data_IF_063981147177
#
_entry.id   IF_063981147177
#
_cell.length_a   1.000
_cell.length_b   1.000
_cell.length_c   1.000
_cell.angle_alpha   90.00
_cell.angle_beta   90.00
_cell.angle_gamma   90.00
#
_symmetry.space_group_name_H-M   'P 1'
#
loop_
_entity.id
_entity.type
_entity.pdbx_description
1 polymer ?
#
# COMPACT_ATOMS: atom_id res chain seq x y z
N UNK A 1 15.07 2.79 -27.75
CA UNK A 1 14.03 2.11 -26.75
C UNK A 1 12.67 2.42 -27.38
N UNK A 2 11.73 1.79 -27.04
CA UNK A 2 10.27 1.49 -28.18
C UNK A 2 9.05 1.85 -26.60
N UNK A 3 8.57 2.98 -27.27
CA UNK A 3 7.48 3.32 -26.24
C UNK A 3 6.19 3.22 -26.80
N UNK A 4 5.25 2.24 -26.22
CA UNK A 4 4.06 1.83 -26.84
C UNK A 4 2.77 3.08 -26.41
N UNK A 5 2.43 3.40 -27.26
CA UNK A 5 1.10 4.42 -27.45
C UNK A 5 -0.35 4.01 -26.47
N UNK A 6 0.34 3.68 -25.25
CA UNK A 6 -1.05 3.42 -24.50
C UNK A 6 -1.28 4.43 -23.59
N UNK A 7 -2.36 3.59 -22.65
CA UNK A 7 -3.15 4.76 -21.70
C UNK A 7 -1.94 5.33 -20.72
N UNK A 8 -0.74 5.07 -20.54
CA UNK A 8 -0.01 5.34 -19.64
C UNK A 8 1.41 5.94 -20.36
N UNK A 9 0.92 6.49 -21.92
CA UNK A 9 2.57 6.74 -22.51
C UNK A 9 3.24 8.36 -21.93
N UNK A 10 2.50 9.48 -21.69
CA UNK A 10 2.64 10.49 -21.16
C UNK A 10 3.53 10.23 -19.95
N UNK A 11 3.13 8.82 -19.05
CA UNK A 11 3.68 8.79 -17.75
C UNK A 11 5.15 8.28 -18.34
N UNK A 12 5.30 7.07 -18.94
CA UNK A 12 6.39 6.70 -19.61
C UNK A 12 6.93 7.51 -20.32
N UNK A 13 6.68 8.43 -20.69
CA UNK A 13 7.84 9.58 -21.60
C UNK A 13 8.61 10.17 -19.92
N UNK A 14 7.64 11.18 -19.35
CA UNK A 14 8.29 11.63 -17.99
C UNK A 14 9.33 10.43 -17.62
N UNK A 15 8.87 9.00 -17.39
CA UNK A 15 9.65 8.12 -16.17
C UNK A 15 11.60 8.27 -17.11
N UNK A 16 11.01 7.92 -18.40
CA UNK A 16 11.91 7.57 -19.76
C UNK A 16 12.92 8.86 -19.53
N UNK A 17 12.84 10.34 -19.42
CA UNK A 17 13.63 11.22 -19.46
C UNK A 17 14.51 11.17 -18.22
N UNK A 18 13.56 10.67 -16.84
CA UNK A 18 14.65 11.10 -15.30
C UNK A 18 15.32 9.62 -16.08
N UNK A 19 14.91 8.39 -16.27
CA UNK A 19 15.98 7.91 -16.61
C UNK A 19 17.13 8.21 -17.43
N UNK A 20 16.88 8.85 -18.67
CA UNK A 20 18.35 9.59 -18.92
C UNK A 20 18.74 10.43 -18.80
N UNK A 21 18.10 11.09 -17.89
CA UNK A 21 19.23 11.71 -17.01
C UNK A 21 20.14 11.12 -16.21
N UNK A 22 19.79 10.39 -15.25
CA UNK A 22 20.23 8.95 -14.54
C UNK A 22 21.43 8.91 -14.96
N UNK A 23 21.00 7.94 -16.48
CA UNK A 23 22.09 8.04 -17.20
C UNK A 23 23.23 8.26 -17.49
N UNK A 24 23.09 9.73 -17.92
CA UNK A 24 24.09 10.73 -17.82
C UNK A 24 24.39 11.52 -17.05
N UNK A 25 24.66 10.41 -15.56
CA UNK A 25 25.13 10.81 -14.42
C UNK A 25 24.20 12.12 -13.80
N UNK A 26 23.11 12.92 -14.23
CA UNK A 26 22.55 13.79 -13.81
C UNK A 26 21.64 13.28 -12.90
N UNK A 27 21.02 14.39 -12.12
CA UNK A 27 19.86 14.05 -10.79
C UNK A 27 18.54 13.80 -12.02
N UNK A 28 17.89 12.68 -11.25
CA UNK A 28 16.32 12.19 -12.03
C UNK A 28 15.33 13.66 -12.06
N UNK A 29 15.56 14.38 -10.62
CA UNK A 29 14.48 15.20 -10.28
C UNK A 29 13.69 14.95 -10.07
N UNK A 30 12.48 15.29 -9.52
CA UNK A 30 10.96 15.21 -8.59
C UNK A 30 10.17 13.83 -9.48
N UNK A 31 9.91 12.90 -8.91
CA UNK A 31 8.99 11.46 -9.78
C UNK A 31 7.81 12.84 -10.38
N UNK A 32 6.89 12.06 -11.41
CA UNK A 32 5.58 12.16 -12.22
C UNK A 32 4.62 11.96 -10.70
N UNK A 33 3.76 13.66 -10.89
CA UNK A 33 3.05 13.44 -10.16
C UNK A 33 2.08 13.09 -10.29
N UNK A 34 1.52 11.89 -10.97
CA UNK A 34 1.08 10.71 -11.09
C UNK A 34 1.38 9.63 -10.08
N UNK A 35 2.86 9.16 -10.07
CA UNK A 35 3.43 8.40 -9.29
C UNK A 35 3.77 9.28 -7.93
N UNK A 36 3.58 10.46 -7.31
CA UNK A 36 3.65 10.56 -6.00
C UNK A 36 2.57 10.52 -5.42
N UNK A 37 2.97 9.90 -3.87
CA UNK A 37 2.14 9.27 -3.19
C UNK A 37 2.20 10.35 -1.75
N UNK A 38 0.84 10.84 -1.62
CA UNK A 38 0.59 11.79 -0.31
C UNK A 38 0.84 10.83 0.68
N UNK A 39 1.19 12.00 1.70
CA UNK A 39 1.41 11.33 3.08
C UNK A 39 0.62 10.32 3.72
N UNK A 40 -0.48 10.81 3.44
CA UNK A 40 -2.13 9.65 3.97
C UNK A 40 -1.93 8.29 3.10
N UNK A 41 -1.48 8.60 1.64
CA UNK A 41 -1.62 7.07 0.76
C UNK A 41 -0.45 6.11 1.51
N UNK A 42 0.79 7.07 1.46
CA UNK A 42 1.79 6.54 2.34
C UNK A 42 1.77 5.28 3.40
N UNK A 43 1.26 6.30 4.69
CA UNK A 43 1.15 5.46 5.78
C UNK A 43 0.07 4.70 5.76
N UNK A 44 -0.53 4.50 4.37
CA UNK A 44 -1.79 3.23 4.69
C UNK A 44 -1.16 2.57 3.97
N UNK A 45 -0.38 2.52 3.19
CA UNK A 45 0.22 1.66 2.27
C UNK A 45 1.37 0.73 3.82
N UNK A 46 1.68 1.53 3.97
CA UNK A 46 2.76 0.94 5.11
C UNK A 46 1.97 0.29 6.22
N UNK A 47 0.84 0.71 6.38
CA UNK A 47 -0.21 0.06 7.35
C UNK A 47 -0.55 -1.34 6.51
N UNK A 48 -0.65 -0.98 5.55
CA UNK A 48 -1.21 -2.83 4.46
C UNK A 48 0.06 -3.39 4.67
N UNK A 49 1.03 -2.95 4.74
CA UNK A 49 2.31 -3.99 4.45
C UNK A 49 2.59 -4.23 5.90
N UNK A 50 2.63 -3.79 6.90
CA UNK A 50 2.60 -4.28 8.34
C UNK A 50 1.53 -5.64 8.97
N UNK A 51 0.19 -5.04 8.17
CA UNK A 51 -0.62 -5.98 8.13
C UNK A 51 -0.56 -7.44 7.40
N UNK A 52 0.43 -7.33 6.43
CA UNK A 52 0.04 -8.29 5.43
C UNK A 52 1.47 -9.07 6.49
N UNK A 53 2.64 -8.79 6.80
CA UNK A 53 3.39 -9.52 7.65
C UNK A 53 3.03 -10.26 8.74
N UNK A 54 2.16 -9.11 9.58
CA UNK A 54 1.29 -10.13 10.51
C UNK A 54 0.55 -11.06 10.54
N UNK A 55 -0.19 -11.16 9.04
CA UNK A 55 -0.97 -11.81 8.31
C UNK A 55 -0.32 -13.17 8.17
N UNK A 56 0.94 -12.81 6.88
CA UNK A 56 1.59 -14.36 6.75
C UNK A 56 2.48 -15.06 8.09
N UNK A 57 2.57 -14.23 9.05
CA UNK A 57 3.15 -14.85 10.47
C UNK A 57 1.49 -15.90 10.99
N UNK A 58 0.60 -15.73 10.40
CA UNK A 58 -0.15 -16.46 10.98
C UNK A 58 -1.49 -16.03 11.54
N UNK A 59 -0.91 -14.42 12.01
CA UNK A 59 -1.90 -13.88 12.99
C UNK A 59 -3.18 -13.90 12.43
N UNK A 60 -4.25 -13.16 12.99
CA UNK A 60 -5.50 -13.56 13.29
C UNK A 60 -6.02 -11.86 13.38
N UNK A 61 -7.06 -11.50 13.11
CA UNK A 61 -7.57 -10.03 13.15
C UNK A 61 -7.09 -9.25 14.68
N UNK A 62 -7.52 -10.04 16.18
CA UNK A 62 -7.13 -9.44 17.07
C UNK A 62 -5.98 -9.28 17.59
N UNK A 63 -4.42 -9.91 16.63
CA UNK A 63 -3.48 -9.74 17.18
C UNK A 63 -2.95 -8.68 16.35
N UNK A 64 -3.77 -8.70 14.86
CA UNK A 64 -3.65 -7.21 13.92
C UNK A 64 -3.81 -5.86 14.46
N UNK A 65 -5.40 -5.86 15.22
CA UNK A 65 -6.05 -4.86 15.66
C UNK A 65 -5.32 -4.28 16.79
N UNK A 66 -4.84 -5.39 18.10
CA UNK A 66 -3.56 -5.17 19.13
C UNK A 66 -2.25 -4.01 18.92
N UNK A 67 -1.66 -4.69 17.76
CA UNK A 67 -0.36 -3.90 17.16
C UNK A 67 -0.45 -3.22 16.61
N UNK A 68 -1.44 -2.84 15.53
CA UNK A 68 -1.80 -1.80 14.70
C UNK A 68 -2.72 -0.79 14.34
N UNK A 69 -3.87 -1.35 15.43
CA UNK A 69 -5.12 -0.32 15.32
C UNK A 69 -5.23 0.40 16.68
N UNK A 70 -5.78 -0.47 17.89
CA UNK A 70 -6.26 -0.06 19.09
C UNK A 70 -6.05 -1.03 20.18
N UNK A 71 -5.15 -1.17 21.34
CA UNK A 71 -4.35 -2.99 21.88
C UNK A 71 -5.89 -2.39 23.16
N UNK A 72 -6.08 -1.96 23.40
CA UNK A 72 -7.71 -1.79 24.58
C UNK A 72 -8.84 -2.61 23.84
N UNK A 73 -9.30 -1.93 22.81
CA UNK A 73 -10.06 -2.58 21.72
C UNK A 73 -10.07 -4.19 21.22
N UNK A 74 -9.02 -4.25 21.60
CA UNK A 74 -8.21 -5.41 21.09
C UNK A 74 -8.59 -6.88 22.00
N UNK A 75 -8.55 -5.83 23.55
CA UNK A 75 -8.51 -6.35 24.67
C UNK A 75 -9.75 -6.72 25.57
N UNK A 76 -10.97 -6.22 24.70
CA UNK A 76 -12.28 -6.60 24.38
C UNK A 76 -12.58 -8.44 25.24
N UNK A 77 -13.85 -8.33 25.52
CA UNK A 77 -14.54 -9.60 25.68
C UNK A 77 -14.81 -9.95 24.85
N UNK A 78 -14.90 -11.77 24.57
CA UNK A 78 -15.23 -12.11 23.51
C UNK A 78 -16.11 -11.76 22.56
N UNK A 79 -17.34 -11.40 23.50
CA UNK A 79 -18.49 -11.05 22.91
C UNK A 79 -18.89 -9.57 21.83
N UNK A 80 -17.86 -8.92 23.14
CA UNK A 80 -18.06 -7.27 22.82
C UNK A 80 -16.88 -7.42 21.27
N UNK A 81 -15.89 -7.93 21.40
CA UNK A 81 -14.79 -8.35 20.19
C UNK A 81 -15.44 -8.48 18.95
N UNK A 82 -16.51 -9.68 19.06
CA UNK A 82 -17.28 -10.02 17.49
C UNK A 82 -18.05 -9.05 17.12
N UNK A 83 -18.57 -8.17 17.99
CA UNK A 83 -19.42 -6.93 17.28
C UNK A 83 -18.46 -5.82 16.90
N UNK A 84 -17.10 -5.77 17.88
CA UNK A 84 -16.86 -4.34 17.72
C UNK A 84 -16.26 -3.86 16.53
N UNK A 85 -16.06 -2.64 16.28
CA UNK A 85 -15.31 -1.75 14.87
C UNK A 85 -14.05 -1.75 14.88
N UNK A 86 -13.32 -2.44 15.87
CA UNK A 86 -12.05 -2.69 15.49
C UNK A 86 -12.13 -3.67 15.18
N UNK A 87 -12.16 -5.23 15.35
CA UNK A 87 -12.61 -6.21 14.72
C UNK A 87 -13.02 -5.72 13.07
N UNK A 88 -14.04 -4.99 12.47
CA UNK A 88 -14.36 -4.91 11.38
C UNK A 88 -13.18 -4.39 10.60
N UNK A 89 -12.49 -3.26 11.56
CA UNK A 89 -11.52 -2.51 10.74
C UNK A 89 -10.13 -3.30 10.55
N UNK A 90 -9.30 -4.68 11.18
CA UNK A 90 -8.56 -5.44 11.23
C UNK A 90 -9.24 -6.26 10.13
N UNK A 91 -10.10 -6.81 10.02
CA UNK A 91 -10.38 -7.56 9.10
C UNK A 91 -10.30 -6.77 7.58
N UNK A 92 -10.82 -5.73 7.30
CA UNK A 92 -10.67 -4.94 6.32
C UNK A 92 -8.81 -5.07 6.14
N UNK A 93 -7.91 -4.52 6.72
CA UNK A 93 -6.83 -4.56 6.58
C UNK A 93 -6.24 -5.51 6.31
N UNK A 94 -6.65 -6.96 6.85
CA UNK A 94 -6.48 -8.42 6.09
C UNK A 94 -6.26 -8.36 4.80
N UNK A 95 -7.90 -8.03 4.97
CA UNK A 95 -8.74 -8.17 2.95
C UNK A 95 -7.62 -7.52 2.07
N UNK A 96 -7.74 -6.26 2.19
CA UNK A 96 -7.07 -5.06 1.55
C UNK A 96 -5.35 -5.27 1.62
N UNK A 97 -4.70 -6.01 2.51
CA UNK A 97 -3.51 -6.25 2.30
C UNK A 97 -3.17 -7.85 1.30
N UNK A 98 -3.77 -8.56 1.93
CA UNK A 98 -3.75 -9.70 0.91
C UNK A 98 -4.15 -9.47 -0.49
N UNK A 99 -5.04 -8.91 -0.80
CA UNK A 99 -5.61 -8.03 -2.64
C UNK A 99 -4.39 -7.28 -2.78
N UNK A 100 -3.56 -6.15 -2.23
CA UNK A 100 -2.24 -5.32 -2.37
C UNK A 100 -1.35 -6.62 -2.78
N UNK A 101 -1.19 -7.54 -2.36
CA UNK A 101 -0.26 -8.77 -2.49
C UNK A 101 0.06 -9.25 -3.51
N UNK A 102 -1.53 -9.74 -4.05
CA UNK A 102 -2.49 -10.62 -4.90
C UNK A 102 -2.60 -9.87 -6.48
N UNK A 103 -1.47 -8.97 -6.44
CA UNK A 103 -2.05 -7.99 -7.91
C UNK A 103 -2.26 -6.75 -7.68
N UNK A 104 -2.54 -6.22 -6.54
CA UNK A 104 -3.25 -5.09 -6.00
C UNK A 104 -2.53 -4.02 -6.42
N UNK A 105 -1.01 -4.39 -6.07
CA UNK A 105 0.33 -3.42 -6.43
C UNK A 105 0.57 -2.39 -7.46
N UNK A 106 0.12 -3.44 -8.71
CA UNK A 106 0.40 -3.23 -9.64
C UNK A 106 -0.57 -1.64 -10.01
N UNK A 107 -1.40 -1.02 -9.36
CA UNK A 107 -2.42 0.01 -9.90
C UNK A 107 -1.25 1.29 -9.51
N UNK A 108 0.28 0.91 -8.23
CA UNK A 108 0.54 1.80 -7.91
C UNK A 108 1.39 2.18 -9.00
N UNK A 109 1.76 1.57 -10.14
CA UNK A 109 2.90 1.19 -11.26
C UNK A 109 1.92 2.78 -12.28
N UNK A 110 0.65 2.48 -12.35
CA UNK A 110 -0.21 3.88 -13.08
C UNK A 110 -0.60 4.63 -12.40
N UNK A 111 -0.25 5.41 -10.93
CA UNK A 111 -0.27 6.33 -10.18
C UNK A 111 -1.74 5.88 -9.43
N UNK A 112 -2.09 4.68 -9.66
CA UNK A 112 -3.49 4.24 -8.75
C UNK A 112 -4.50 4.39 -8.25
#
# INVERSE_FOLDING_TARGET
MILPLDAAFELRIEVMQRFYRRLRGRPAGLPPRALDLTPLRRARLILLLHALDFRLAGAGPRDIAAALIDAEAAALPAIEWKSSATRRKANRLIRDSVALMNGGYRELLRGG
#
